data_IF_001828126139
#
_entry.id   IF_001828126139
#
_cell.length_a   1.000
_cell.length_b   1.000
_cell.length_c   1.000
_cell.angle_alpha   90.00
_cell.angle_beta   90.00
_cell.angle_gamma   90.00
#
_symmetry.space_group_name_H-M   'P 1'
#
loop_
_entity.id
_entity.type
_entity.pdbx_description
1 polymer ?
#
# COMPACT_ATOMS: atom_id res chain seq x y z
N UNK A 1 -9.39 25.81 26.73
CA UNK A 1 -8.78 26.13 25.59
C UNK A 1 -9.01 24.56 24.43
N UNK A 2 -10.25 24.75 23.74
CA UNK A 2 -10.30 22.80 23.05
C UNK A 2 -9.06 22.80 21.96
N UNK A 3 -8.69 21.51 22.07
CA UNK A 3 -7.43 20.55 21.56
C UNK A 3 -7.74 20.80 20.28
N UNK A 4 -9.03 21.31 19.84
CA UNK A 4 -8.78 21.58 18.26
C UNK A 4 -8.21 22.74 18.08
N UNK A 5 -8.34 23.84 18.63
CA UNK A 5 -7.68 25.31 18.21
C UNK A 5 -6.02 25.07 18.24
N UNK A 6 -5.79 24.08 19.15
CA UNK A 6 -4.23 24.00 19.47
C UNK A 6 -3.43 23.11 18.52
N UNK A 7 -4.10 21.91 18.36
CA UNK A 7 -3.51 21.59 16.95
C UNK A 7 -3.68 22.40 15.34
N UNK A 8 -4.95 22.68 15.26
CA UNK A 8 -5.15 23.68 14.53
C UNK A 8 -3.92 24.51 14.05
N UNK A 9 -4.06 25.68 15.17
CA UNK A 9 -2.97 26.09 14.71
C UNK A 9 -1.46 26.04 14.31
N UNK A 10 -1.20 24.84 15.53
CA UNK A 10 0.29 23.77 15.08
C UNK A 10 0.15 23.54 13.75
N UNK A 11 -0.88 22.51 13.28
CA UNK A 11 -0.49 22.43 11.93
C UNK A 11 -0.33 23.46 10.97
N UNK A 12 -1.33 24.72 10.77
CA UNK A 12 -1.45 25.79 10.15
C UNK A 12 -0.37 26.73 10.24
N UNK A 13 0.45 27.03 11.20
CA UNK A 13 2.27 27.34 11.18
C UNK A 13 3.05 26.55 10.85
N UNK A 14 2.89 25.41 11.11
CA UNK A 14 4.17 24.13 10.66
C UNK A 14 3.70 24.09 8.98
N UNK A 15 2.78 24.09 8.46
CA UNK A 15 2.73 24.10 7.12
C UNK A 15 3.25 24.91 6.52
N UNK A 16 2.92 26.48 6.87
CA UNK A 16 3.78 27.82 6.22
C UNK A 16 5.12 27.52 6.21
N UNK A 17 5.79 26.89 7.99
CA UNK A 17 7.53 26.74 7.98
C UNK A 17 7.49 25.71 6.76
N UNK A 18 7.34 24.68 6.46
CA UNK A 18 7.93 23.84 6.44
C UNK A 18 8.34 24.05 3.90
N UNK A 19 7.17 24.79 3.63
CA UNK A 19 7.48 25.95 2.47
C UNK A 19 9.75 26.19 2.49
N UNK A 20 10.16 27.16 3.57
CA UNK A 20 11.32 27.98 3.82
C UNK A 20 12.14 26.71 4.77
N UNK A 21 12.10 25.75 4.78
CA UNK A 21 12.97 24.54 5.61
C UNK A 21 12.91 23.18 5.09
N UNK A 22 14.33 22.91 4.84
CA UNK A 22 14.93 21.37 4.60
C UNK A 22 14.22 20.76 5.80
N UNK A 23 13.20 20.14 5.88
CA UNK A 23 12.55 19.27 6.55
C UNK A 23 12.87 17.48 6.65
N UNK A 24 14.27 17.55 5.93
CA UNK A 24 14.48 16.10 5.72
C UNK A 24 14.51 15.25 6.83
N UNK A 25 14.96 15.79 7.92
CA UNK A 25 14.16 15.39 9.38
C UNK A 25 13.38 14.88 9.63
N UNK A 26 12.19 15.43 9.22
CA UNK A 26 10.98 15.40 9.44
C UNK A 26 10.36 16.10 10.87
N UNK A 27 11.29 17.14 10.93
CA UNK A 27 10.82 17.86 12.34
C UNK A 27 9.76 18.59 12.13
N UNK A 28 9.46 19.37 11.03
CA UNK A 28 8.42 19.61 10.95
C UNK A 28 7.30 19.51 10.77
N UNK A 29 7.50 18.89 10.02
CA UNK A 29 5.95 17.76 8.98
C UNK A 29 6.26 16.60 10.37
N UNK A 30 6.91 16.18 11.42
CA UNK A 30 6.66 15.51 12.61
C UNK A 30 5.60 16.00 13.46
N UNK A 31 5.70 17.13 13.58
CA UNK A 31 4.74 18.26 14.23
C UNK A 31 3.63 18.30 13.89
N UNK A 32 3.29 18.19 12.64
CA UNK A 32 1.68 18.25 11.68
C UNK A 32 1.31 16.91 12.01
N UNK A 33 2.14 15.62 11.69
CA UNK A 33 1.64 14.40 11.92
C UNK A 33 1.03 14.61 13.40
N UNK A 34 2.08 14.49 14.66
CA UNK A 34 1.21 15.02 15.97
C UNK A 34 0.03 15.19 16.36
N UNK A 35 0.07 16.29 15.38
CA UNK A 35 -1.42 17.60 15.54
C UNK A 35 -2.59 16.94 15.19
N UNK A 36 -2.04 16.19 13.66
CA UNK A 36 -3.20 15.56 13.43
C UNK A 36 -3.53 14.23 13.68
N UNK A 37 -2.75 13.31 14.36
CA UNK A 37 -2.97 12.10 15.27
C UNK A 37 -3.59 12.55 16.35
N UNK A 38 -3.92 13.35 16.89
CA UNK A 38 -4.32 14.23 18.32
C UNK A 38 -5.73 14.42 17.80
N UNK A 39 -5.92 14.77 16.34
CA UNK A 39 -7.26 15.08 16.00
C UNK A 39 -8.21 14.26 15.09
N UNK A 40 -7.33 13.17 14.82
CA UNK A 40 -7.89 12.00 14.45
C UNK A 40 -8.21 10.96 15.63
N UNK A 41 -7.60 10.62 16.74
CA UNK A 41 -7.71 10.08 17.81
C UNK A 41 -9.37 10.78 18.31
N UNK A 42 -9.27 11.91 18.64
CA UNK A 42 -10.28 12.91 19.05
C UNK A 42 -11.62 12.58 17.71
N UNK A 43 -11.71 12.59 16.87
CA UNK A 43 -12.42 11.94 15.90
C UNK A 43 -13.03 10.77 16.09
N UNK A 44 -12.68 9.75 17.13
CA UNK A 44 -12.54 8.70 17.06
C UNK A 44 -13.61 8.66 18.52
N UNK A 45 -13.34 9.19 19.15
CA UNK A 45 -14.45 9.47 20.29
C UNK A 45 -16.25 10.22 20.02
N UNK A 46 -16.58 9.50 21.57
CA UNK A 46 -18.14 10.15 21.61
C UNK A 46 -17.55 12.06 21.67
N UNK A 47 -17.62 12.84 20.36
CA UNK A 47 -17.87 14.24 20.77
C UNK A 47 -19.06 14.81 21.35
N UNK A 48 -18.82 15.91 21.67
CA UNK A 48 -20.34 16.40 21.93
C UNK A 48 -20.44 17.17 20.35
N UNK A 49 -21.62 17.60 19.87
CA UNK A 49 -22.77 18.30 18.82
C UNK A 49 -21.31 19.65 18.42
N UNK A 50 -21.39 20.39 19.48
CA UNK A 50 -20.68 21.62 19.44
C UNK A 50 -18.57 21.39 18.74
N UNK A 51 -18.16 20.51 19.84
CA UNK A 51 -17.10 20.14 19.05
C UNK A 51 -16.60 19.38 17.75
N UNK A 52 -18.14 18.12 17.79
CA UNK A 52 -17.84 17.65 16.33
C UNK A 52 -18.34 18.70 15.49
N UNK A 53 -19.10 19.69 15.05
CA UNK A 53 -18.96 20.73 14.23
C UNK A 53 -18.01 21.40 14.15
N UNK A 54 -17.50 21.92 15.42
CA UNK A 54 -16.41 22.84 15.39
C UNK A 54 -15.04 22.02 14.18
N UNK A 55 -15.12 20.89 14.64
CA UNK A 55 -14.35 20.09 13.77
C UNK A 55 -14.29 19.78 12.64
N UNK A 56 -15.80 19.12 12.04
CA UNK A 56 -15.72 19.19 10.96
C UNK A 56 -15.80 20.22 9.85
N UNK A 57 -16.66 21.11 10.60
CA UNK A 57 -16.40 22.81 9.77
C UNK A 57 -14.83 23.34 9.75
N UNK A 58 -14.05 22.75 10.67
CA UNK A 58 -12.53 23.36 10.62
C UNK A 58 -11.84 22.55 8.89
N UNK A 59 -12.15 20.93 9.22
CA UNK A 59 -11.88 20.37 7.99
C UNK A 59 -12.38 20.35 6.63
N UNK A 60 -13.62 21.50 6.21
CA UNK A 60 -14.22 21.26 5.46
C UNK A 60 -13.78 22.70 4.80
N UNK A 61 -13.52 23.68 5.70
CA UNK A 61 -12.49 25.01 5.66
C UNK A 61 -11.04 25.19 5.19
N UNK A 62 -10.66 24.05 5.73
CA UNK A 62 -8.81 24.19 5.27
C UNK A 62 -8.60 23.22 4.02
N UNK A 63 -9.63 22.69 3.58
CA UNK A 63 -9.54 21.76 2.22
C UNK A 63 -10.12 22.94 1.57
N UNK A 64 -11.41 23.38 1.48
CA UNK A 64 -11.50 24.58 0.43
C UNK A 64 -10.60 25.35 0.26
N UNK A 65 -9.68 25.89 1.86
CA UNK A 65 -8.67 27.30 1.14
C UNK A 65 -7.61 26.28 0.88
N UNK A 66 -7.23 24.93 0.59
CA UNK A 66 -6.25 24.47 0.14
C UNK A 66 -5.14 25.10 1.16
N UNK A 67 -5.58 24.92 2.54
CA UNK A 67 -3.69 24.74 2.94
C UNK A 67 -2.80 24.05 2.68
N UNK A 68 -3.19 22.92 3.09
CA UNK A 68 -2.49 21.54 2.76
C UNK A 68 -2.47 20.69 1.59
N UNK A 69 -3.17 21.66 0.26
CA UNK A 69 -2.72 21.46 -1.06
C UNK A 69 -1.70 20.92 -1.35
N UNK A 70 -1.14 19.45 -2.07
CA UNK A 70 0.35 18.99 -2.37
C UNK A 70 0.73 18.46 -1.39
N UNK A 71 0.26 17.92 -0.13
CA UNK A 71 0.53 17.47 0.51
C UNK A 71 -0.40 16.09 1.14
N UNK A 72 -0.01 15.08 1.57
CA UNK A 72 -1.06 14.09 2.26
C UNK A 72 -2.51 14.48 3.22
N UNK A 73 -2.15 15.70 4.29
CA UNK A 73 -2.87 15.97 4.86
C UNK A 73 -4.19 16.45 4.78
N UNK A 74 -4.43 17.04 3.45
CA UNK A 74 -5.46 17.29 2.94
C UNK A 74 -6.55 16.42 2.77
N UNK A 75 -6.48 15.10 2.41
CA UNK A 75 -6.97 13.94 2.49
C UNK A 75 -7.21 13.45 3.60
N UNK A 76 -6.42 13.61 4.66
CA UNK A 76 -6.50 12.51 5.88
C UNK A 76 -7.25 13.72 7.03
N UNK A 77 -7.71 15.42 6.82
CA UNK A 77 -8.50 16.13 7.12
C UNK A 77 -9.86 15.84 6.82
N UNK A 78 -10.00 15.61 5.64
CA UNK A 78 -11.54 14.81 4.89
C UNK A 78 -11.45 13.61 5.24
N UNK A 79 -10.48 12.54 5.48
CA UNK A 79 -11.11 11.00 6.79
C UNK A 79 -11.80 11.63 7.83
N UNK A 80 -11.05 12.67 8.51
CA UNK A 80 -11.34 12.81 9.26
C UNK A 80 -12.68 13.37 9.59
N UNK A 81 -12.86 14.16 8.76
CA UNK A 81 -14.38 14.97 8.83
C UNK A 81 -15.53 13.85 8.36
N UNK A 82 -15.02 12.52 7.51
CA UNK A 82 -15.79 11.16 7.52
C UNK A 82 -16.11 10.82 8.49
N UNK A 83 -15.05 10.44 9.76
CA UNK A 83 -15.27 9.89 11.36
C UNK A 83 -16.72 10.47 12.07
N UNK A 84 -16.25 11.61 11.80
CA UNK A 84 -17.47 12.22 12.55
C UNK A 84 -18.96 12.79 11.97
N UNK A 85 -18.96 11.87 10.93
CA UNK A 85 -20.22 12.51 10.34
C UNK A 85 -21.64 12.49 10.74
N UNK A 86 -22.33 12.93 10.56
CA UNK A 86 -23.59 12.31 11.11
C UNK A 86 -25.24 12.53 10.19
N UNK A 87 -25.24 13.24 9.16
CA UNK A 87 -26.29 12.93 7.87
C UNK A 87 -26.05 13.00 7.16
N UNK A 88 -26.13 12.45 5.94
CA UNK A 88 -26.14 12.65 4.34
C UNK A 88 -25.89 14.11 4.04
N UNK A 89 -26.46 15.01 4.55
CA UNK A 89 -26.20 16.92 4.07
C UNK A 89 -24.43 16.96 4.12
N UNK A 90 -23.93 16.47 5.65
CA UNK A 90 -22.80 16.48 5.53
C UNK A 90 -21.43 15.66 4.79
N UNK A 91 -22.15 13.96 4.69
CA UNK A 91 -21.90 13.67 3.51
C UNK A 91 -22.20 14.12 1.87
N UNK A 92 -22.88 14.74 1.39
CA UNK A 92 -22.60 15.55 0.47
C UNK A 92 -21.95 16.72 0.39
N UNK A 93 -21.98 17.46 1.14
CA UNK A 93 -20.58 18.20 1.44
C UNK A 93 -19.17 18.10 1.14
N UNK A 94 -18.61 16.85 1.94
CA UNK A 94 -17.47 16.40 1.48
C UNK A 94 -17.23 15.97 -0.19
N UNK A 95 -18.56 15.07 -0.49
CA UNK A 95 -18.49 14.77 -1.81
C UNK A 95 -18.16 15.67 -2.96
N UNK A 96 -19.18 17.15 -2.84
CA UNK A 96 -19.11 18.03 -3.71
C UNK A 96 -17.86 18.46 -3.85
N UNK A 97 -16.89 18.60 -2.43
CA UNK A 97 -15.75 19.04 -2.38
C UNK A 97 -14.74 18.38 -3.22
N UNK A 98 -14.86 16.78 -3.16
CA UNK A 98 -14.19 16.32 -3.63
C UNK A 98 -13.96 15.96 -5.28
N UNK A 99 -15.87 16.29 -5.80
CA UNK A 99 -15.91 16.36 -6.95
C UNK A 99 -15.31 18.03 -7.71
N UNK A 100 -15.08 19.02 -6.99
CA UNK A 100 -14.71 20.23 -7.37
C UNK A 100 -13.67 19.61 -7.92
N UNK A 101 -12.90 18.95 -7.32
CA UNK A 101 -10.62 19.14 -7.41
C UNK A 101 -10.70 18.64 -9.01
N UNK A 102 -9.92 18.69 -9.71
CA UNK A 102 -9.16 17.82 -10.81
C UNK A 102 -8.11 17.21 -10.07
N UNK A 103 -8.01 15.89 -10.03
CA UNK A 103 -7.27 14.87 -9.42
C UNK A 103 -5.97 14.56 -11.01
N UNK A 104 -4.72 14.50 -10.09
CA UNK A 104 -4.26 13.92 -10.87
C UNK A 104 -3.63 11.73 -10.69
N UNK A 105 -3.38 11.05 -10.82
CA UNK A 105 -4.36 9.87 -10.87
C UNK A 105 -3.36 9.13 -9.66
N UNK A 106 -2.23 9.78 -9.33
CA UNK A 106 -2.23 9.75 -7.15
C UNK A 106 -3.22 9.75 -6.56
N UNK A 107 -3.49 11.05 -6.70
CA UNK A 107 -4.76 11.93 -5.83
C UNK A 107 -6.33 11.14 -6.00
N UNK A 108 -6.25 10.79 -7.51
CA UNK A 108 -7.75 10.13 -7.56
C UNK A 108 -8.12 8.97 -6.98
N UNK A 109 -7.37 8.31 -7.01
CA UNK A 109 -7.05 6.71 -5.71
C UNK A 109 -7.39 7.48 -4.27
N UNK A 110 -6.91 8.51 -3.59
CA UNK A 110 -7.09 8.62 -2.48
C UNK A 110 -8.54 9.48 -2.19
N UNK A 111 -9.23 10.06 -3.52
CA UNK A 111 -10.54 10.82 -3.01
C UNK A 111 -11.64 9.52 -3.39
N UNK A 112 -11.41 8.80 -4.19
CA UNK A 112 -12.36 7.43 -4.37
C UNK A 112 -12.52 6.78 -2.93
N UNK A 113 -11.21 6.37 -2.36
CA UNK A 113 -11.03 6.09 -1.18
C UNK A 113 -11.80 6.34 -0.09
N UNK A 114 -12.07 7.88 -0.21
CA UNK A 114 -12.97 9.23 0.93
C UNK A 114 -14.34 8.68 0.66
N UNK A 115 -14.69 8.60 -0.58
CA UNK A 115 -15.92 8.67 -1.25
C UNK A 115 -16.73 7.21 -0.95
N UNK A 116 -15.22 5.96 -1.00
CA UNK A 116 -15.94 4.81 -0.44
C UNK A 116 -16.17 4.57 1.13
N UNK A 117 -15.03 5.46 1.83
CA UNK A 117 -15.84 5.71 3.27
C UNK A 117 -17.02 5.94 3.67
N UNK A 118 -17.58 7.47 3.23
CA UNK A 118 -18.51 7.78 2.95
C UNK A 118 -19.78 7.14 2.68
N UNK A 119 -19.36 5.85 1.83
CA UNK A 119 -20.90 5.15 1.08
C UNK A 119 -20.85 4.23 2.25
N UNK A 120 -19.87 3.49 2.78
CA UNK A 120 -20.44 2.84 3.81
C UNK A 120 -20.71 3.22 4.93
N UNK A 121 -20.66 4.09 5.60
CA UNK A 121 -21.04 5.29 6.11
C UNK A 121 -22.31 5.56 6.11
N UNK A 122 -22.63 5.69 5.41
CA UNK A 122 -24.30 6.39 4.77
C UNK A 122 -25.02 5.15 4.11
N UNK A 123 -24.60 4.46 3.50
CA UNK A 123 -25.30 3.80 2.46
C UNK A 123 -24.91 2.17 2.77
N UNK A 124 -24.00 2.09 3.64
CA UNK A 124 -24.03 0.56 4.00
C UNK A 124 -22.79 -0.22 2.90
N UNK A 125 -22.98 -1.60 3.56
CA UNK A 125 -21.31 -2.63 2.90
C UNK A 125 -22.17 -2.99 1.21
N UNK A 126 -23.33 -3.11 1.08
CA UNK A 126 -23.80 -3.32 -0.52
C UNK A 126 -23.85 -2.43 -1.72
N UNK A 127 -23.78 -0.84 -0.80
CA UNK A 127 -23.49 -0.12 -2.05
C UNK A 127 -22.34 0.51 -1.86
N UNK A 128 -21.58 0.34 -0.84
CA UNK A 128 -19.90 0.31 -0.69
C UNK A 128 -19.24 -0.95 -1.61
N UNK A 129 -19.83 -2.18 -1.85
CA UNK A 129 -19.36 -3.36 -2.96
C UNK A 129 -20.14 -2.95 -4.08
N UNK A 130 -20.90 -2.41 -4.69
CA UNK A 130 -21.18 -2.08 -5.99
C UNK A 130 -20.15 -0.70 -5.96
N UNK A 131 -19.59 0.05 -5.64
CA UNK A 131 -18.89 1.15 -5.68
C UNK A 131 -17.59 0.64 -6.01
N UNK A 132 -16.72 -0.34 -5.09
CA UNK A 132 -15.36 -1.11 -5.66
C UNK A 132 -15.45 -1.76 -6.93
N UNK A 133 -16.75 -2.34 -7.41
CA UNK A 133 -17.10 -3.10 -8.46
C UNK A 133 -16.96 -2.50 -9.83
N UNK A 134 -17.59 -1.14 -9.73
CA UNK A 134 -17.81 -0.13 -10.84
C UNK A 134 -16.68 0.56 -10.98
N UNK A 135 -15.68 0.81 -9.87
CA UNK A 135 -14.59 1.27 -9.66
C UNK A 135 -12.81 0.37 -9.22
N UNK A 136 -13.33 -0.68 -9.91
CA UNK A 136 -12.30 -1.95 -9.61
C UNK A 136 -10.67 -2.05 -10.58
N UNK A 137 -11.14 -0.90 -11.29
CA UNK A 137 -9.72 -0.68 -11.85
C UNK A 137 -8.38 0.08 -10.93
N UNK A 138 -9.16 1.01 -9.76
CA UNK A 138 -8.61 1.22 -8.40
C UNK A 138 -7.80 0.24 -7.71
N UNK A 139 -6.26 0.80 -7.87
CA UNK A 139 -5.72 -0.63 -7.14
C UNK A 139 -6.25 -0.76 -5.59
N UNK A 140 -6.47 -0.08 -4.91
CA UNK A 140 -6.67 -0.46 -3.21
C UNK A 140 -8.06 -0.62 -3.46
N UNK A 141 -8.98 -0.42 -4.04
CA UNK A 141 -10.54 -1.16 -4.66
C UNK A 141 -10.30 -2.78 -5.30
N UNK A 142 -9.69 -3.36 -6.13
CA UNK A 142 -9.49 -4.39 -6.39
C UNK A 142 -8.57 -5.43 -5.14
N UNK A 143 -7.89 -4.62 -4.49
CA UNK A 143 -7.00 -5.12 -3.46
C UNK A 143 -8.09 -5.42 -2.72
N UNK A 144 -8.95 -4.33 -2.12
CA UNK A 144 -10.22 -5.19 -1.44
C UNK A 144 -11.36 -6.24 -2.02
N UNK A 145 -11.78 -5.77 -2.83
CA UNK A 145 -12.33 -7.37 -3.64
C UNK A 145 -11.66 -8.54 -3.65
N UNK A 146 -10.22 -8.72 -4.02
CA UNK A 146 -9.37 -9.90 -4.02
C UNK A 146 -9.38 -10.72 -2.76
N UNK A 147 -9.14 -9.27 -1.39
CA UNK A 147 -9.58 -10.06 0.26
C UNK A 147 -10.77 -10.63 0.24
N UNK A 148 -12.18 -9.92 -0.04
CA UNK A 148 -13.37 -10.25 0.18
C UNK A 148 -13.25 -11.37 -0.48
N UNK A 149 -12.91 -11.60 -2.20
CA UNK A 149 -12.85 -13.09 -2.58
C UNK A 149 -12.65 -13.86 -2.20
N UNK A 150 -10.99 -13.79 -1.50
CA UNK A 150 -10.36 -14.77 -0.49
C UNK A 150 -11.00 -15.29 0.67
N UNK A 151 -11.62 -14.16 1.70
CA UNK A 151 -12.51 -14.27 2.23
C UNK A 151 -14.26 -15.98 2.06
N UNK A 152 -14.09 -15.46 0.91
CA UNK A 152 -15.70 -16.20 0.31
C UNK A 152 -14.94 -17.55 -0.22
N UNK A 153 -13.75 -17.50 -0.26
CA UNK A 153 -13.32 -19.04 -1.20
C UNK A 153 -13.40 -18.72 -2.69
N UNK A 154 -13.54 -17.69 -3.11
CA UNK A 154 -14.05 -17.22 -4.65
C UNK A 154 -12.57 -17.31 -5.39
N UNK A 155 -11.91 -18.04 -5.28
CA UNK A 155 -10.47 -17.97 -5.67
C UNK A 155 -10.31 -17.90 -7.55
N UNK A 156 -10.89 -18.31 -8.33
CA UNK A 156 -11.02 -17.86 -9.51
C UNK A 156 -11.44 -16.29 -10.05
N UNK A 157 -12.10 -15.66 -9.38
CA UNK A 157 -12.20 -14.32 -9.45
C UNK A 157 -10.94 -13.57 -8.95
N UNK A 158 -10.44 -14.07 -7.55
CA UNK A 158 -9.19 -13.26 -6.48
C UNK A 158 -8.44 -13.47 -8.02
N UNK A 159 -8.26 -14.49 -8.61
CA UNK A 159 -7.16 -14.68 -9.94
C UNK A 159 -7.55 -13.85 -10.91
N UNK A 160 -8.83 -13.85 -11.22
CA UNK A 160 -9.24 -13.11 -12.42
C UNK A 160 -8.63 -11.46 -12.19
N UNK A 161 -9.01 -10.89 -11.12
CA UNK A 161 -8.74 -10.01 -10.69
C UNK A 161 -6.72 -9.31 -10.59
N UNK A 162 -6.23 -9.99 -9.87
CA UNK A 162 -4.95 -10.53 -10.13
C UNK A 162 -4.40 -10.24 -11.52
N UNK A 163 -4.70 -10.83 -12.23
CA UNK A 163 -4.00 -10.93 -13.43
C UNK A 163 -4.58 -10.15 -14.37
N UNK A 164 -5.77 -9.11 -14.39
CA UNK A 164 -6.16 -8.44 -14.63
C UNK A 164 -5.48 -6.93 -14.14
N UNK A 165 -5.06 -6.94 -12.95
CA UNK A 165 -4.03 -6.02 -12.53
C UNK A 165 -2.83 -6.05 -12.91
N UNK A 166 -1.84 -7.29 -13.25
CA UNK A 166 -0.44 -7.42 -13.69
C UNK A 166 -0.44 -6.89 -14.92
N UNK A 167 -2.16 -6.85 -15.90
CA UNK A 167 -2.20 -6.51 -17.25
C UNK A 167 -1.67 -5.31 -17.11
N UNK A 168 -2.77 -4.82 -16.31
CA UNK A 168 -2.86 -3.23 -16.24
C UNK A 168 -1.56 -2.60 -16.06
N UNK A 169 -1.13 -2.58 -15.17
CA UNK A 169 -0.10 -1.98 -14.02
C UNK A 169 1.36 -2.38 -14.21
N UNK A 170 1.68 -3.17 -15.43
CA UNK A 170 3.16 -4.15 -15.38
C UNK A 170 4.12 -2.84 -16.11
N UNK A 171 3.56 -2.32 -17.10
CA UNK A 171 4.63 -1.04 -17.72
C UNK A 171 4.64 -0.40 -17.32
N UNK A 172 3.62 0.59 -16.45
CA UNK A 172 3.65 1.89 -15.53
C UNK A 172 4.43 1.93 -14.22
N UNK A 173 3.73 0.94 -13.55
CA UNK A 173 3.95 0.46 -12.50
C UNK A 173 4.71 -0.68 -11.76
N UNK A 174 5.68 -1.13 -13.06
CA UNK A 174 6.06 -2.73 -12.26
C UNK A 174 6.41 -3.23 -10.64
N UNK A 175 6.17 -2.20 -9.66
CA UNK A 175 6.19 -2.71 -8.47
C UNK A 175 4.82 -2.71 -8.27
N UNK A 176 3.82 -2.36 -8.83
CA UNK A 176 2.13 -2.75 -8.33
C UNK A 176 1.96 -4.12 -9.05
N UNK A 177 3.15 -4.18 -9.82
CA UNK A 177 1.99 -5.88 -10.91
C UNK A 177 2.82 -7.15 -9.47
N UNK A 178 4.12 -6.28 -8.75
CA UNK A 178 4.23 -7.53 -7.92
C UNK A 178 3.65 -8.03 -6.55
N UNK A 179 3.20 -6.65 -5.90
CA UNK A 179 1.77 -7.15 -4.99
C UNK A 179 0.66 -7.76 -5.89
N UNK A 180 0.41 -8.11 -7.81
CA UNK A 180 -0.49 -9.00 -8.02
C UNK A 180 0.07 -9.90 -7.92
N UNK A 181 1.42 -10.39 -8.10
CA UNK A 181 2.25 -11.58 -8.23
C UNK A 181 1.91 -12.20 -6.86
N UNK A 182 2.22 -11.82 -5.91
CA UNK A 182 1.97 -12.20 -4.30
C UNK A 182 1.02 -12.56 -4.05
N UNK A 183 -0.37 -11.84 -4.78
CA UNK A 183 -2.19 -12.08 -4.34
C UNK A 183 -1.88 -13.62 -5.26
N UNK A 184 -1.45 -13.72 -6.09
CA UNK A 184 -1.49 -15.04 -6.71
C UNK A 184 -0.78 -16.08 -6.41
N UNK A 185 -0.15 -16.03 -5.50
CA UNK A 185 0.83 -16.89 -4.69
C UNK A 185 -0.03 -17.28 -3.15
N UNK A 186 -0.25 -15.85 -2.42
CA UNK A 186 -1.23 -15.90 -1.66
C UNK A 186 -2.50 -17.57 -1.90
N UNK A 187 -3.34 -17.39 -3.06
CA UNK A 187 -4.30 -17.84 -3.52
C UNK A 187 -3.87 -19.21 -3.57
N UNK A 188 -2.54 -19.22 -4.79
CA UNK A 188 -2.03 -21.18 -4.88
C UNK A 188 -2.02 -21.46 -3.46
N UNK A 189 -1.06 -20.71 -2.72
CA UNK A 189 -1.07 -21.44 -1.29
C UNK A 189 -2.42 -21.67 -0.91
N UNK A 190 -3.23 -20.92 -0.88
CA UNK A 190 -4.88 -21.61 -0.23
C UNK A 190 -5.29 -22.54 -0.93
N UNK A 191 -5.20 -22.60 -2.27
CA UNK A 191 -5.95 -24.29 -2.86
C UNK A 191 -4.94 -25.27 -3.28
N UNK A 192 -3.60 -24.75 -2.25
CA UNK A 192 -2.53 -26.07 -2.39
C UNK A 192 -1.94 -26.45 -4.29
N UNK A 193 -1.96 -25.56 -4.78
CA UNK A 193 -1.73 -25.40 -6.01
C UNK A 193 -0.09 -25.30 -5.90
N UNK A 194 0.91 -26.93 -5.95
CA UNK A 194 2.26 -26.55 -5.75
C UNK A 194 2.71 -25.85 -6.81
N UNK A 195 2.75 -26.34 -7.86
CA UNK A 195 3.44 -25.63 -9.17
C UNK A 195 3.00 -24.22 -9.47
N UNK A 196 1.92 -23.65 -9.31
CA UNK A 196 1.52 -22.22 -9.18
C UNK A 196 2.33 -21.17 -8.22
N UNK A 197 2.83 -22.47 -6.58
CA UNK A 197 3.47 -21.72 -5.45
C UNK A 197 4.70 -21.79 -5.85
N UNK A 198 5.44 -22.47 -6.71
CA UNK A 198 6.57 -22.51 -7.31
C UNK A 198 6.53 -21.53 -8.22
N UNK A 199 6.28 -21.36 -9.12
CA UNK A 199 6.52 -20.64 -10.11
C UNK A 199 6.33 -19.17 -9.93
N UNK A 200 4.83 -18.59 -8.85
CA UNK A 200 4.91 -17.27 -8.40
C UNK A 200 6.10 -17.10 -7.55
N UNK A 201 6.47 -17.87 -6.54
CA UNK A 201 8.00 -17.96 -5.09
C UNK A 201 9.05 -17.70 -6.03
N UNK A 202 8.93 -17.93 -7.37
CA UNK A 202 9.98 -17.83 -8.19
C UNK A 202 10.24 -16.92 -8.67
N UNK A 203 9.31 -16.23 -9.27
CA UNK A 203 8.88 -14.89 -9.80
C UNK A 203 9.69 -14.29 -8.99
N UNK A 204 8.95 -13.79 -7.77
CA UNK A 204 9.11 -12.64 -6.65
C UNK A 204 10.28 -12.89 -6.09
N UNK A 205 10.77 -14.14 -5.75
CA UNK A 205 12.07 -14.12 -5.40
C UNK A 205 13.36 -13.53 -6.19
N UNK A 206 13.16 -13.63 -7.58
CA UNK A 206 14.29 -13.32 -8.73
C UNK A 206 13.87 -11.43 -9.01
N UNK A 207 11.93 -11.17 -9.07
CA UNK A 207 12.00 -9.98 -9.73
C UNK A 207 11.55 -9.24 -8.49
N UNK A 208 11.66 -9.36 -7.74
CA UNK A 208 11.10 -8.07 -6.33
C UNK A 208 11.91 -7.74 -5.42
N UNK A 209 11.78 -6.49 -4.92
CA UNK A 209 13.39 -6.04 -3.84
C UNK A 209 12.38 -6.18 -2.41
N UNK A 210 11.32 -6.28 -2.49
CA UNK A 210 10.17 -6.28 -1.00
C UNK A 210 9.36 -7.66 -1.07
N UNK A 211 9.88 -8.48 0.08
CA UNK A 211 9.68 -9.79 0.05
C UNK A 211 8.33 -9.73 1.05
N UNK A 212 7.54 -9.88 0.80
CA UNK A 212 5.77 -9.86 1.45
C UNK A 212 6.08 -11.17 2.05
N UNK A 213 6.32 -12.03 1.86
CA UNK A 213 6.55 -13.30 2.01
C UNK A 213 7.97 -14.02 2.16
N UNK A 214 7.96 -15.33 2.86
CA UNK A 214 9.07 -15.87 2.51
C UNK A 214 9.15 -16.87 1.31
N UNK A 215 9.37 -16.48 0.69
CA UNK A 215 9.30 -16.88 -1.18
C UNK A 215 10.20 -18.30 -1.78
N UNK A 216 11.36 -17.95 -0.49
CA UNK A 216 12.28 -19.12 -0.76
C UNK A 216 11.85 -20.51 -0.02
N UNK A 217 11.29 -20.30 1.14
CA UNK A 217 10.80 -21.60 1.96
C UNK A 217 9.88 -21.80 1.34
N UNK A 218 8.53 -21.27 0.84
CA UNK A 218 7.61 -21.58 -0.21
C UNK A 218 8.12 -22.45 -0.99
N UNK A 219 9.06 -22.00 -1.70
CA UNK A 219 9.87 -23.14 -3.03
C UNK A 219 10.49 -23.79 -2.77
N UNK A 220 11.21 -24.36 -1.17
CA UNK A 220 11.58 -25.47 -0.51
C UNK A 220 10.85 -26.16 -0.02
N UNK A 221 9.33 -25.94 0.58
CA UNK A 221 8.65 -27.35 1.01
C UNK A 221 7.87 -27.54 -0.19
N UNK A 222 7.95 -26.83 -1.68
CA UNK A 222 6.77 -27.37 -2.48
C UNK A 222 7.84 -28.18 -3.94
N UNK A 223 9.50 -27.73 -4.08
CA UNK A 223 10.33 -28.50 -4.36
C UNK A 223 10.69 -30.06 -3.93
N UNK A 224 10.79 -30.92 -4.54
CA UNK A 224 11.06 -32.36 -4.35
C UNK A 224 12.29 -32.25 -3.73
N UNK A 225 12.61 -32.68 -2.60
CA UNK A 225 13.89 -32.31 -2.06
C UNK A 225 15.22 -32.71 -2.94
N UNK A 226 15.33 -34.08 -3.97
CA UNK A 226 16.30 -34.45 -4.91
C UNK A 226 16.24 -34.16 -5.93
N UNK A 227 15.35 -32.75 -5.86
CA UNK A 227 15.29 -31.64 -7.70
C UNK A 227 15.56 -30.04 -6.95
N UNK A 228 15.87 -29.72 -5.53
CA UNK A 228 16.30 -28.45 -4.59
C UNK A 228 17.49 -28.10 -5.29
N UNK A 229 18.70 -28.66 -5.02
CA UNK A 229 19.62 -28.26 -5.60
C UNK A 229 19.97 -27.65 -6.78
N UNK A 230 19.32 -28.47 -7.74
CA UNK A 230 18.76 -28.05 -9.60
C UNK A 230 18.36 -27.24 -9.79
N UNK A 231 17.16 -27.20 -8.75
CA UNK A 231 16.10 -25.42 -8.80
C UNK A 231 16.92 -24.52 -8.49
N UNK A 232 18.03 -24.31 -7.99
CA UNK A 232 18.34 -23.57 -6.84
C UNK A 232 19.59 -22.90 -8.38
N UNK A 233 20.35 -23.84 -8.60
CA UNK A 233 20.93 -23.77 -9.68
C UNK A 233 20.51 -23.42 -11.43
N UNK A 234 19.48 -23.20 -11.01
CA UNK A 234 18.24 -22.82 -12.31
C UNK A 234 18.12 -21.31 -11.88
N UNK A 235 17.56 -21.10 -10.50
CA UNK A 235 17.44 -19.39 -10.22
C UNK A 235 18.77 -18.71 -9.92
N UNK A 236 19.78 -19.38 -10.05
CA UNK A 236 20.99 -18.44 -9.92
C UNK A 236 21.65 -18.21 -11.30
N UNK A 237 21.53 -19.51 -12.17
CA UNK A 237 21.42 -19.13 -13.84
C UNK A 237 20.95 -18.01 -14.31
N UNK A 238 19.18 -18.21 -14.08
CA UNK A 238 18.70 -17.12 -14.73
C UNK A 238 19.02 -15.67 -13.86
N UNK A 239 19.22 -15.53 -12.78
CA UNK A 239 19.95 -14.21 -12.26
C UNK A 239 20.78 -13.53 -13.16
N UNK A 240 21.73 -14.49 -12.87
CA UNK A 240 23.10 -14.36 -13.84
C UNK A 240 22.94 -13.55 -15.47
N UNK A 241 22.13 -14.51 -15.94
CA UNK A 241 21.67 -14.46 -17.39
C UNK A 241 20.65 -13.40 -17.84
N UNK A 242 20.19 -12.36 -16.33
CA UNK A 242 19.55 -10.98 -16.86
C UNK A 242 20.12 -9.96 -17.36
N UNK A 243 19.49 -9.65 -18.45
CA UNK A 243 19.86 -8.24 -19.48
C UNK A 243 20.09 -7.06 -19.01
N UNK A 244 20.14 -6.63 -17.67
CA UNK A 244 19.89 -5.71 -16.81
C UNK A 244 20.87 -5.30 -16.20
N UNK A 245 21.04 -6.49 -15.11
CA UNK A 245 22.72 -6.63 -14.03
C UNK A 245 22.23 -7.61 -13.12
N UNK A 246 23.07 -8.46 -12.81
CA UNK A 246 23.08 -9.38 -12.17
C UNK A 246 22.88 -9.39 -10.96
N UNK A 247 22.15 -9.91 -9.68
CA UNK A 247 21.32 -9.63 -8.31
C UNK A 247 22.63 -10.41 -7.64
N UNK A 248 23.58 -9.85 -7.21
CA UNK A 248 24.70 -10.75 -6.58
C UNK A 248 23.91 -10.74 -5.24
N UNK A 249 23.36 -10.30 -4.35
CA UNK A 249 23.24 -10.25 -2.90
C UNK A 249 22.13 -11.59 -3.35
N UNK A 250 21.16 -11.67 -4.33
CA UNK A 250 20.11 -12.72 -4.65
C UNK A 250 20.88 -14.45 -4.21
N UNK A 251 22.16 -13.87 -4.81
CA UNK A 251 23.22 -15.24 -5.28
C UNK A 251 23.81 -15.48 -3.64
N UNK A 252 24.40 -14.78 -3.47
CA UNK A 252 25.04 -14.44 -1.78
C UNK A 252 23.82 -15.55 -0.64
N UNK A 253 22.77 -14.48 -0.70
CA UNK A 253 21.43 -15.14 0.10
C UNK A 253 20.78 -16.38 -0.22
N UNK A 254 21.32 -17.00 -1.57
CA UNK A 254 20.84 -18.62 -1.30
C UNK A 254 22.38 -19.33 -0.68
N UNK A 255 23.56 -19.02 -1.31
CA UNK A 255 24.70 -19.32 -0.41
C UNK A 255 25.06 -19.98 1.25
N UNK A 256 23.99 -18.56 1.05
CA UNK A 256 23.86 -18.70 3.04
C UNK A 256 22.81 -19.63 3.41
N UNK A 257 21.85 -19.57 3.10
CA UNK A 257 20.66 -20.18 3.56
C UNK A 257 21.53 -21.59 2.97
N UNK A 258 21.90 -22.34 2.18
CA UNK A 258 22.02 -23.81 1.77
C UNK A 258 23.48 -23.67 2.33
N UNK A 259 24.52 -22.89 3.31
CA UNK A 259 25.35 -23.47 3.78
C UNK A 259 27.13 -23.68 2.46
N UNK A 260 26.15 -22.85 1.27
CA UNK A 260 27.25 -23.14 0.50
C UNK A 260 28.95 -22.47 0.38
N UNK A 261 29.62 -22.51 1.43
CA UNK A 261 30.54 -21.83 1.78
C UNK A 261 32.07 -21.34 0.74
N UNK A 262 32.09 -22.25 0.17
CA UNK A 262 33.36 -21.92 -0.66
C UNK A 262 32.57 -21.64 -1.88
N UNK A 263 31.64 -21.40 -2.15
CA UNK A 263 30.62 -20.43 -3.78
C UNK A 263 30.45 -19.31 -3.00
N UNK A 264 30.24 -18.91 -1.20
CA UNK A 264 29.96 -17.74 -0.81
C UNK A 264 31.68 -17.17 -1.21
N UNK A 265 32.77 -17.52 -0.67
CA UNK A 265 33.72 -16.98 -0.52
C UNK A 265 34.46 -16.86 -1.74
N UNK A 266 34.65 -17.48 -2.61
CA UNK A 266 34.88 -16.74 -4.21
C UNK A 266 33.88 -16.08 -4.99
N UNK A 267 32.09 -15.49 -4.49
CA UNK A 267 31.47 -14.80 -5.06
C UNK A 267 32.18 -13.31 -3.99
N UNK A 268 32.42 -13.28 -3.16
CA UNK A 268 32.79 -12.21 -2.31
C UNK A 268 34.25 -11.46 -2.90
N UNK A 269 35.19 -12.46 -2.75
CA UNK A 269 36.46 -12.11 -3.13
C UNK A 269 36.22 -11.76 -4.71
N UNK A 270 35.22 -11.94 -5.59
CA UNK A 270 34.97 -11.43 -6.85
C UNK A 270 34.29 -9.47 -6.65
N UNK A 271 33.98 -9.99 -5.65
CA UNK A 271 32.95 -8.50 -4.86
C UNK A 271 33.01 -8.49 -3.97
N UNK A 272 33.68 -7.21 -3.71
CA UNK A 272 34.36 -6.94 -2.36
C UNK A 272 33.69 -5.72 -1.83
N UNK A 273 32.13 -5.55 -2.63
CA UNK A 273 31.33 -4.77 -1.89
C UNK A 273 30.85 -5.08 -1.34
N UNK A 274 30.68 -6.45 -1.21
CA UNK A 274 29.30 -7.21 -0.12
C UNK A 274 29.32 -7.23 1.24
N UNK A 275 30.52 -6.46 1.46
CA UNK A 275 31.37 -6.49 3.04
C UNK A 275 30.09 -6.36 4.14
N UNK A 276 28.77 -5.64 4.11
CA UNK A 276 27.80 -4.91 4.93
C UNK A 276 26.98 -6.00 5.23
N UNK A 277 26.93 -7.19 4.75
CA UNK A 277 25.89 -8.84 5.41
C UNK A 277 26.84 -9.23 6.65
#
# INVERSE_FOLDING_TARGET
MSVIFICSAVMEEMIKAIQYADDSDGSIGGNINIAFDILYNLSLEELNEDMRKLLFEYCLWTFKKRIYSGWEWDFELLSLAVNILKNEEEASKITTLLDEVQWNKFYQEKALNIKLQIMKSTKGETEADKFIEENIAVPSFRKIAIEKSMKSKNYDYAITLAKDGIKSDKEEYPGLAKIWYDWLLKIAVAQNDNEKIIEYARYLFIDNFIHEQDYYMLMKNNVQPDNWYLFLEGIISDNVNKSRWTDIHLIAGIYIKEEWWSRLFELVKQNPSIQDY
#
